data_IF_187828855666
#
_entry.id   IF_187828855666
#
_cell.length_a   1.000
_cell.length_b   1.000
_cell.length_c   1.000
_cell.angle_alpha   90.00
_cell.angle_beta   90.00
_cell.angle_gamma   90.00
#
_symmetry.space_group_name_H-M   'P 1'
#
loop_
_entity.id
_entity.type
_entity.pdbx_description
1 polymer ?
#
# COMPACT_ATOMS: atom_id res chain seq x y z
N UNK A 1 -17.70 -1.93 -3.80
CA UNK A 1 -15.97 -2.37 -4.38
C UNK A 1 -16.28 -1.80 -6.03
N UNK A 2 -15.37 -0.84 -6.49
CA UNK A 2 -14.98 -0.25 -7.77
C UNK A 2 -15.31 -1.28 -8.65
N UNK A 3 -15.18 -2.22 -8.83
CA UNK A 3 -15.61 -3.79 -9.99
C UNK A 3 -16.89 -3.75 -9.69
N UNK A 4 -17.69 -3.92 -8.65
CA UNK A 4 -19.18 -4.33 -8.55
C UNK A 4 -20.54 -3.52 -9.24
N UNK A 5 -20.17 -2.06 -9.04
CA UNK A 5 -20.71 -1.00 -9.77
C UNK A 5 -20.55 -0.86 -11.33
N UNK A 6 -19.55 -0.71 -11.78
CA UNK A 6 -19.00 -0.59 -13.34
C UNK A 6 -17.54 -1.43 -13.66
N UNK A 7 -18.53 -2.64 -14.36
CA UNK A 7 -17.51 -3.52 -15.34
C UNK A 7 -16.70 -3.07 -15.96
N UNK A 8 -16.87 -1.61 -16.43
CA UNK A 8 -16.03 -1.00 -17.71
C UNK A 8 -14.63 -0.30 -16.61
N UNK A 9 -14.48 -0.26 -15.39
CA UNK A 9 -13.31 -0.21 -14.42
C UNK A 9 -12.24 -1.12 -14.03
N UNK A 10 -11.08 -1.07 -14.43
CA UNK A 10 -10.09 -1.84 -14.40
C UNK A 10 -10.39 -2.45 -13.13
N UNK A 11 -10.10 -3.69 -13.28
CA UNK A 11 -10.40 -4.67 -11.75
C UNK A 11 -8.99 -4.29 -11.02
N UNK A 12 -9.08 -4.46 -9.51
CA UNK A 12 -7.84 -4.10 -8.62
C UNK A 12 -7.06 -4.33 -8.91
N UNK A 13 -7.02 -6.00 -8.90
CA UNK A 13 -6.10 -7.26 -8.96
C UNK A 13 -5.21 -7.24 -10.36
N UNK A 14 -5.93 -6.62 -11.59
CA UNK A 14 -5.52 -6.41 -12.73
C UNK A 14 -4.29 -5.34 -12.60
N UNK A 15 -5.07 -4.59 -12.12
CA UNK A 15 -3.92 -3.38 -11.77
C UNK A 15 -2.93 -3.31 -11.17
N UNK A 16 -2.74 -4.37 -9.77
CA UNK A 16 -1.85 -4.88 -8.82
C UNK A 16 -0.89 -5.39 -10.09
N UNK A 17 -1.61 -6.56 -11.11
CA UNK A 17 -0.52 -7.29 -11.47
C UNK A 17 0.00 -6.20 -12.72
N UNK A 18 -0.35 -5.21 -13.41
CA UNK A 18 0.11 -4.26 -14.39
C UNK A 18 0.80 -3.92 -13.45
N UNK A 19 1.75 -3.67 -12.62
CA UNK A 19 2.26 -2.62 -11.79
C UNK A 19 1.94 -1.71 -11.62
N UNK A 20 0.35 -0.93 -12.14
CA UNK A 20 -0.06 -0.03 -11.77
C UNK A 20 0.06 1.06 -10.27
N UNK A 21 0.55 0.64 -9.32
CA UNK A 21 0.72 0.71 -8.25
C UNK A 21 2.30 0.46 -7.49
N UNK A 22 2.94 1.90 -7.37
CA UNK A 22 4.23 1.61 -6.19
C UNK A 22 4.37 1.13 -4.46
N UNK A 23 3.11 1.06 -4.27
CA UNK A 23 2.87 1.15 -2.87
C UNK A 23 1.42 1.51 -2.82
N UNK A 24 0.98 0.07 -1.94
CA UNK A 24 -0.67 -0.08 -1.23
C UNK A 24 -0.56 0.03 0.18
N UNK A 25 -1.63 1.08 0.29
CA UNK A 25 -2.20 0.83 2.06
C UNK A 25 -3.52 0.53 2.00
N UNK A 26 -3.59 -0.69 2.69
CA UNK A 26 -4.89 -1.42 2.98
C UNK A 26 -5.39 -1.75 4.55
N UNK A 27 -6.09 -0.83 4.65
CA UNK A 27 -6.35 -0.88 6.05
C UNK A 27 -7.14 -1.47 6.58
N UNK A 28 -8.15 -2.48 7.40
CA UNK A 28 -9.01 -2.82 7.15
C UNK A 28 -10.76 -1.99 7.70
N UNK A 29 -11.13 -2.29 7.27
CA UNK A 29 -12.05 -1.07 7.87
C UNK A 29 -13.16 -1.27 8.87
N UNK A 30 -13.99 -2.69 8.93
CA UNK A 30 -14.32 -3.48 9.47
C UNK A 30 -14.76 -4.83 9.00
N UNK A 31 -15.22 -5.85 9.53
CA UNK A 31 -15.23 -7.35 9.85
C UNK A 31 -16.23 -7.92 9.07
N UNK A 32 -16.65 -7.52 8.27
CA UNK A 32 -17.98 -7.75 7.38
C UNK A 32 -16.84 -8.97 6.31
N UNK A 33 -17.28 -10.22 5.63
CA UNK A 33 -17.07 -10.60 5.24
C UNK A 33 -16.61 -10.74 3.62
N UNK A 34 -17.60 -9.22 3.61
CA UNK A 34 -16.46 -9.33 2.55
C UNK A 34 -15.24 -8.44 1.87
N UNK A 35 -15.88 -6.86 3.36
CA UNK A 35 -14.00 -6.32 3.44
C UNK A 35 -12.88 -7.13 3.56
N UNK A 36 -13.54 -8.41 4.23
CA UNK A 36 -12.31 -9.20 4.79
C UNK A 36 -11.44 -10.15 3.45
N UNK A 37 -12.46 -10.58 2.57
CA UNK A 37 -12.12 -11.13 1.43
C UNK A 37 -11.56 -10.48 0.30
N UNK A 38 -12.40 -9.28 0.37
CA UNK A 38 -11.49 -8.25 -0.88
C UNK A 38 -10.23 -7.68 -0.03
N UNK A 39 -10.36 -7.40 1.15
CA UNK A 39 -8.65 -6.94 1.43
C UNK A 39 -7.86 -7.92 1.73
N UNK A 40 -8.10 -9.25 1.94
CA UNK A 40 -7.42 -10.22 1.41
C UNK A 40 -6.83 -10.78 0.51
N UNK A 41 -7.80 -10.18 -0.44
CA UNK A 41 -7.25 -10.92 -2.07
C UNK A 41 -6.50 -9.41 -2.09
N UNK A 42 -6.86 -8.30 -2.08
CA UNK A 42 -5.75 -7.12 -2.51
C UNK A 42 -4.23 -7.49 -1.66
N UNK A 43 -4.25 -7.80 -0.22
CA UNK A 43 -2.89 -7.88 0.60
C UNK A 43 -2.06 -8.85 0.20
N UNK A 44 -2.88 -10.01 -0.67
CA UNK A 44 -2.28 -11.27 -1.08
C UNK A 44 -1.50 -11.02 -2.38
N UNK A 45 -2.34 -10.20 -3.53
CA UNK A 45 -1.84 -9.81 -4.15
C UNK A 45 -0.72 -8.83 -4.36
N UNK A 46 -0.46 -7.63 -3.38
CA UNK A 46 0.91 -7.08 -3.26
C UNK A 46 1.81 -7.57 -3.15
N UNK A 47 1.67 -8.66 -2.10
CA UNK A 47 2.67 -9.95 -1.86
C UNK A 47 3.24 -10.28 -3.08
N UNK A 48 2.07 -10.94 -3.80
CA UNK A 48 2.68 -11.62 -5.23
C UNK A 48 3.02 -11.25 -5.91
N UNK A 49 3.26 -9.94 -6.25
CA UNK A 49 3.92 -8.77 -7.29
C UNK A 49 4.86 -8.15 -6.51
N UNK A 50 5.61 -8.19 -5.11
CA UNK A 50 6.52 -7.38 -4.72
C UNK A 50 6.42 -6.16 -4.23
N UNK A 51 4.75 -5.20 -4.21
CA UNK A 51 4.50 -4.39 -4.08
C UNK A 51 4.54 -4.02 -2.55
N UNK A 52 5.25 -3.09 -1.65
CA UNK A 52 5.14 -2.41 -0.85
C UNK A 52 3.49 -2.38 -0.55
N UNK A 53 3.56 -2.83 0.81
CA UNK A 53 2.10 -2.98 1.81
C UNK A 53 2.13 -2.54 2.75
N UNK A 54 1.58 -1.44 3.42
CA UNK A 54 0.66 -1.09 4.36
C UNK A 54 -0.22 -1.46 4.87
N UNK A 55 -0.13 -2.03 6.53
CA UNK A 55 -1.62 -2.40 7.07
C UNK A 55 -2.16 -1.23 8.07
N UNK A 56 -1.38 -0.73 8.74
CA UNK A 56 -1.61 0.20 9.72
C UNK A 56 -1.81 1.56 9.43
N UNK A 57 -2.82 1.76 10.21
CA UNK A 57 -2.84 3.46 9.82
C UNK A 57 -1.86 4.40 10.80
N UNK A 58 -1.74 4.47 12.04
CA UNK A 58 -0.26 4.88 12.49
C UNK A 58 0.86 4.60 11.17
N UNK A 59 1.21 3.66 10.93
CA UNK A 59 2.24 3.04 10.24
C UNK A 59 2.58 4.28 9.03
N UNK A 60 0.88 3.92 8.53
CA UNK A 60 0.68 4.81 7.20
C UNK A 60 1.15 6.04 7.10
N UNK A 61 0.66 6.49 7.99
CA UNK A 61 0.69 8.10 8.98
C UNK A 61 2.09 8.75 9.22
N UNK A 62 2.76 8.00 9.60
CA UNK A 62 3.87 8.80 10.25
C UNK A 62 5.19 8.28 8.80
N UNK A 63 4.73 7.27 8.12
CA UNK A 63 5.41 7.68 6.88
C UNK A 63 5.40 8.51 5.28
N UNK A 64 3.98 8.63 5.45
CA UNK A 64 3.46 9.80 4.66
C UNK A 64 4.35 11.06 5.08
N UNK A 65 3.86 11.27 6.61
CA UNK A 65 4.31 12.94 7.01
C UNK A 65 5.90 12.75 7.03
N UNK A 66 6.43 11.22 7.07
CA UNK A 66 8.15 11.28 6.91
C UNK A 66 8.46 12.04 5.63
N UNK A 67 8.05 11.40 4.60
CA UNK A 67 8.33 11.55 3.07
C UNK A 67 7.82 12.84 3.13
N UNK A 68 6.71 13.29 3.63
CA UNK A 68 6.24 14.75 3.15
C UNK A 68 7.37 16.07 3.41
N UNK A 69 7.81 15.59 4.87
CA UNK A 69 8.35 16.23 5.52
C UNK A 69 9.96 16.44 5.18
N UNK A 70 10.82 15.68 4.99
CA UNK A 70 12.23 15.55 4.34
C UNK A 70 12.15 15.75 3.26
N UNK A 71 12.72 16.37 2.92
CA UNK A 71 12.96 16.77 0.97
C UNK A 71 14.18 15.55 0.64
N UNK A 72 14.09 16.04 -0.58
CA UNK A 72 15.15 14.83 -1.14
C UNK A 72 16.43 15.15 -0.83
N UNK A 73 17.03 16.28 -0.83
CA UNK A 73 18.52 16.95 -0.57
C UNK A 73 18.72 16.44 1.37
N UNK A 74 17.61 16.18 2.17
CA UNK A 74 17.90 15.58 3.79
C UNK A 74 18.11 14.50 3.74
N UNK A 75 17.60 13.52 2.14
CA UNK A 75 17.96 12.20 2.51
C UNK A 75 19.27 11.63 2.13
N UNK A 76 20.36 12.24 3.47
CA UNK A 76 22.02 11.74 3.09
C UNK A 76 22.07 9.85 3.57
N UNK A 77 22.50 9.58 2.28
CA UNK A 77 23.42 8.22 3.06
C UNK A 77 24.38 8.57 3.77
N UNK A 78 23.71 7.81 5.15
CA UNK A 78 24.70 7.73 6.47
C UNK A 78 25.50 6.49 6.41
N UNK A 79 26.63 6.67 6.68
CA UNK A 79 27.42 5.51 7.39
C UNK A 79 26.59 4.71 8.10
N UNK A 80 27.00 3.46 7.96
CA UNK A 80 26.41 2.01 8.38
C UNK A 80 26.54 2.23 10.00
N UNK A 81 27.55 2.97 10.68
CA UNK A 81 27.79 2.88 12.01
C UNK A 81 27.03 4.27 12.79
N UNK A 82 26.36 5.41 11.99
CA UNK A 82 25.37 5.89 12.64
C UNK A 82 24.12 5.61 12.25
N UNK A 83 23.57 3.83 11.94
CA UNK A 83 22.28 4.10 12.30
C UNK A 83 22.39 3.17 13.64
N UNK A 84 23.58 3.25 14.87
CA UNK A 84 23.24 2.53 15.91
C UNK A 84 22.78 3.22 17.02
#
# INVERSE_FOLDING_TARGET
WPDEDHKDLPNVMQMIADHKFDLIVNIPKNHTKRELTNGYRIRRGAIDHNIPLITNARLASAFIEAFCTLSQDQLQIKSWQEYE
#
